data_IF_250005979207
#
_entry.id   IF_250005979207
#
_cell.length_a   1.000
_cell.length_b   1.000
_cell.length_c   1.000
_cell.angle_alpha   90.00
_cell.angle_beta   90.00
_cell.angle_gamma   90.00
#
_symmetry.space_group_name_H-M   'P 1'
#
loop_
_entity.id
_entity.type
_entity.pdbx_description
1 polymer ?
#
# COMPACT_ATOMS: atom_id res chain seq x y z
N UNK A 1 -9.15 -13.82 10.14
CA UNK A 1 -9.34 -12.06 9.75
C UNK A 1 -8.74 -12.24 8.72
N UNK A 2 -9.19 -11.22 8.26
CA UNK A 2 -8.40 -11.15 6.50
C UNK A 2 -7.83 -9.48 6.60
N UNK A 3 -6.56 -9.04 5.52
CA UNK A 3 -6.09 -8.27 5.60
C UNK A 3 -5.69 -7.85 3.79
N UNK A 4 -6.48 -6.79 3.54
CA UNK A 4 -6.23 -6.66 2.14
C UNK A 4 -5.12 -5.68 2.02
N UNK A 5 -3.71 -6.26 1.57
CA UNK A 5 -3.02 -5.40 0.82
C UNK A 5 -3.35 -4.64 -0.31
N UNK A 6 -3.27 -2.87 -0.86
CA UNK A 6 -3.77 -2.48 -2.11
C UNK A 6 -2.75 -2.17 -2.62
N UNK A 7 -2.34 -2.17 -3.73
CA UNK A 7 -1.16 -2.31 -4.80
C UNK A 7 -1.75 -1.66 -5.65
N UNK A 8 -1.38 -0.26 -5.65
CA UNK A 8 -1.50 0.19 -7.36
C UNK A 8 0.21 -0.03 -7.91
N UNK A 9 0.13 -0.47 -9.53
CA UNK A 9 1.26 -0.84 -10.42
C UNK A 9 1.69 -0.25 -11.80
N UNK A 10 2.66 0.55 -12.19
CA UNK A 10 2.48 0.54 -13.53
C UNK A 10 3.93 0.60 -14.04
N UNK A 11 4.64 -0.22 -14.96
CA UNK A 11 5.31 -0.82 -15.31
C UNK A 11 6.33 -1.88 -14.29
N UNK A 12 5.79 -2.47 -13.04
CA UNK A 12 6.70 -3.00 -12.44
C UNK A 12 6.95 -4.89 -12.28
N UNK A 13 7.08 -5.52 -13.81
CA UNK A 13 7.24 -6.50 -13.82
C UNK A 13 8.80 -7.24 -13.35
N UNK A 14 9.40 -6.19 -12.88
CA UNK A 14 10.89 -6.87 -11.95
C UNK A 14 10.29 -6.69 -10.80
N UNK A 15 9.63 -6.01 -10.06
CA UNK A 15 8.99 -5.90 -8.69
C UNK A 15 8.07 -6.59 -8.08
N UNK A 16 7.00 -7.53 -8.90
CA UNK A 16 5.90 -7.72 -8.19
C UNK A 16 6.22 -9.14 -7.76
N UNK A 17 7.27 -10.13 -8.85
CA UNK A 17 7.21 -11.52 -8.19
C UNK A 17 8.09 -11.36 -6.88
N UNK A 18 9.15 -10.19 -6.65
CA UNK A 18 9.83 -9.68 -5.53
C UNK A 18 8.76 -9.46 -3.95
N UNK A 19 7.86 -8.79 -4.34
CA UNK A 19 7.22 -8.51 -3.11
C UNK A 19 5.91 -9.24 -2.67
N UNK A 20 5.58 -10.21 -3.92
CA UNK A 20 4.67 -11.41 -3.92
C UNK A 20 5.09 -12.18 -3.35
N UNK A 21 6.35 -12.76 -3.09
CA UNK A 21 7.52 -13.56 -2.07
C UNK A 21 7.32 -13.15 -1.04
N UNK A 22 7.98 -12.22 -0.85
CA UNK A 22 8.13 -11.25 0.25
C UNK A 22 6.80 -11.08 1.18
N UNK A 23 5.80 -10.99 0.96
CA UNK A 23 4.44 -10.62 1.59
C UNK A 23 4.19 -12.24 2.07
N UNK A 24 4.56 -13.35 0.99
CA UNK A 24 4.09 -14.62 1.27
C UNK A 24 5.00 -15.42 1.99
N UNK A 25 6.21 -15.30 2.45
CA UNK A 25 6.79 -16.07 2.96
C UNK A 25 6.93 -15.33 4.40
N UNK A 26 6.33 -13.89 4.57
CA UNK A 26 6.86 -13.36 5.89
C UNK A 26 6.18 -14.07 7.33
N UNK A 27 6.76 -14.36 8.00
CA UNK A 27 6.23 -15.42 8.71
C UNK A 27 5.20 -14.61 10.02
N UNK A 28 5.36 -13.58 10.21
CA UNK A 28 4.64 -12.70 10.86
C UNK A 28 2.60 -12.26 10.23
N UNK A 29 3.03 -12.39 8.99
CA UNK A 29 1.97 -12.45 8.65
C UNK A 29 0.82 -13.80 8.26
N UNK A 30 1.58 -14.83 8.57
CA UNK A 30 1.06 -16.33 8.57
C UNK A 30 -0.17 -16.58 9.18
N UNK A 31 -0.68 -15.52 10.21
CA UNK A 31 -1.72 -15.92 11.31
C UNK A 31 -2.86 -15.54 10.38
N UNK A 32 -2.80 -14.44 9.39
CA UNK A 32 -4.22 -13.93 8.56
C UNK A 32 -4.06 -14.39 6.96
N UNK A 33 -5.46 -14.21 7.12
CA UNK A 33 -5.97 -14.31 5.16
C UNK A 33 -5.22 -12.78 4.31
N UNK A 34 -4.15 -12.96 3.97
CA UNK A 34 -3.60 -11.32 3.26
C UNK A 34 -3.79 -11.87 1.96
N UNK A 35 -4.91 -10.82 1.48
CA UNK A 35 -5.39 -10.76 0.40
C UNK A 35 -4.73 -9.56 -0.59
N UNK A 36 -4.15 -9.52 -1.67
CA UNK A 36 -3.29 -8.69 -2.26
C UNK A 36 -3.83 -8.17 -4.18
N UNK A 37 -4.35 -7.24 -3.31
CA UNK A 37 -5.33 -6.27 -4.67
C UNK A 37 -4.04 -6.00 -5.06
N UNK A 38 -3.68 -6.25 -6.54
CA UNK A 38 -2.57 -5.78 -7.48
C UNK A 38 -3.70 -4.75 -8.24
N UNK A 39 -3.78 -3.41 -8.33
CA UNK A 39 -4.25 -2.46 -9.76
C UNK A 39 -3.26 -1.88 -10.80
N UNK A 40 -3.42 -2.77 -11.36
CA UNK A 40 -2.71 -2.13 -12.84
C UNK A 40 -2.92 -1.02 -13.54
N UNK A 41 -2.10 0.07 -13.35
CA UNK A 41 -2.66 1.16 -13.95
C UNK A 41 -2.41 1.54 -15.38
N UNK A 42 -2.77 0.26 -16.17
CA UNK A 42 -2.38 0.29 -18.00
C UNK A 42 -0.78 0.53 -18.01
N UNK A 43 -0.38 -0.92 -18.04
CA UNK A 43 1.23 -0.78 -17.88
C UNK A 43 1.62 -1.14 -19.57
N UNK A 44 2.86 -1.44 -19.91
CA UNK A 44 3.12 -1.82 -21.25
C UNK A 44 4.09 -2.95 -21.30
N UNK A 45 4.56 -3.24 -20.06
CA UNK A 45 5.71 -4.38 -20.05
C UNK A 45 4.60 -5.85 -19.56
N UNK A 46 5.50 -6.42 -18.95
CA UNK A 46 5.10 -7.47 -18.47
C UNK A 46 4.11 -7.84 -17.59
N UNK A 47 3.64 -6.61 -16.14
CA UNK A 47 3.23 -6.52 -15.37
C UNK A 47 1.64 -7.57 -14.93
N UNK A 48 0.63 -7.03 -16.09
CA UNK A 48 -0.36 -7.64 -16.04
C UNK A 48 -0.42 -9.60 -16.37
N UNK A 49 0.52 -9.80 -17.58
CA UNK A 49 0.51 -11.17 -17.43
C UNK A 49 1.02 -11.97 -16.08
N UNK A 50 2.00 -11.18 -15.53
CA UNK A 50 2.95 -11.21 -14.17
C UNK A 50 1.64 -11.50 -13.31
N UNK A 51 0.73 -10.72 -13.34
CA UNK A 51 -0.34 -10.57 -11.81
C UNK A 51 -1.00 -11.77 -12.56
N UNK A 52 -1.48 -11.90 -13.47
CA UNK A 52 -2.69 -12.76 -13.64
C UNK A 52 -1.93 -13.99 -13.41
N UNK A 53 -0.39 -14.65 -13.89
CA UNK A 53 -0.41 -15.94 -13.15
C UNK A 53 -0.02 -16.10 -12.06
N UNK A 54 0.00 -15.31 -11.20
CA UNK A 54 0.26 -15.50 -9.88
C UNK A 54 -1.14 -15.41 -9.35
N UNK A 55 -2.36 -14.87 -9.95
CA UNK A 55 -3.69 -15.09 -9.65
C UNK A 55 -4.35 -16.32 -9.91
N UNK A 56 -3.72 -16.81 -10.88
CA UNK A 56 -4.00 -18.11 -11.39
C UNK A 56 -3.35 -19.64 -9.75
N UNK A 57 -2.42 -18.93 -9.58
CA UNK A 57 -2.00 -20.27 -8.56
C UNK A 57 -2.23 -19.82 -6.89
N UNK A 58 -2.96 -18.31 -6.59
CA UNK A 58 -3.23 -18.26 -5.61
C UNK A 58 -4.23 -17.24 -5.43
N UNK A 59 -5.47 -18.00 -4.79
CA UNK A 59 -6.02 -17.20 -4.76
C UNK A 59 -6.89 -15.81 -4.10
N UNK A 60 -5.74 -15.86 -3.09
CA UNK A 60 -5.67 -14.41 -1.80
C UNK A 60 -5.42 -13.50 -3.01
N UNK A 61 -4.58 -13.03 -4.35
CA UNK A 61 -4.41 -12.69 -5.08
C UNK A 61 -5.59 -11.68 -6.03
N UNK A 62 -5.82 -10.69 -5.82
CA UNK A 62 -6.88 -10.02 -6.96
C UNK A 62 -6.47 -9.28 -8.46
N UNK A 63 -6.20 -10.18 -9.17
CA UNK A 63 -6.05 -8.82 -10.31
C UNK A 63 -7.25 -8.10 -10.71
N UNK A 64 -6.84 -6.41 -11.06
CA UNK A 64 -7.75 -5.65 -11.49
C UNK A 64 -6.89 -5.00 -12.48
N UNK A 65 -7.53 -4.71 -13.69
CA UNK A 65 -6.57 -3.81 -14.86
C UNK A 65 -7.34 -3.17 -15.35
N UNK A 66 -6.58 -1.84 -15.41
CA UNK A 66 -7.22 -0.58 -16.26
C UNK A 66 -6.78 -0.62 -17.67
N UNK A 67 -7.83 0.17 -18.64
CA UNK A 67 -7.95 0.12 -20.07
C UNK A 67 -6.77 0.75 -20.64
N UNK A 68 -6.49 1.78 -19.68
CA UNK A 68 -5.05 2.56 -19.99
C UNK A 68 -4.43 3.53 -18.72
N UNK A 69 -3.45 4.06 -18.69
CA UNK A 69 -3.28 4.41 -17.13
C UNK A 69 -4.13 5.90 -17.08
N UNK A 70 -4.84 5.98 -15.65
CA UNK A 70 -5.75 6.94 -15.19
C UNK A 70 -4.97 7.64 -14.22
N UNK A 71 -3.75 6.89 -13.49
CA UNK A 71 -2.77 8.13 -12.45
C UNK A 71 -3.31 6.29 -11.08
N UNK A 72 -2.25 7.48 -10.03
CA UNK A 72 -2.22 6.36 -8.50
C UNK A 72 -3.45 6.60 -7.99
N UNK A 73 -4.20 7.80 -7.88
CA UNK A 73 -5.04 7.43 -6.98
C UNK A 73 -6.41 7.14 -7.39
N UNK A 74 -7.12 6.86 -8.93
CA UNK A 74 -7.89 6.39 -9.29
C UNK A 74 -7.92 4.65 -9.20
N UNK A 75 -6.09 4.33 -9.34
CA UNK A 75 -6.11 2.76 -8.71
C UNK A 75 -6.35 2.63 -7.55
N UNK A 76 -5.78 3.35 -6.60
CA UNK A 76 -5.97 3.14 -4.83
C UNK A 76 -7.65 3.28 -4.72
N UNK A 77 -7.76 4.08 -5.33
CA UNK A 77 -9.44 4.27 -5.26
C UNK A 77 -10.14 2.54 -5.84
N UNK A 78 -9.80 2.04 -6.76
CA UNK A 78 -10.37 0.90 -7.47
C UNK A 78 -10.11 -0.17 -6.57
N UNK A 79 -8.97 -0.09 -5.82
CA UNK A 79 -8.64 -1.36 -4.95
C UNK A 79 -8.99 -1.16 -3.43
N UNK A 80 -9.33 -0.09 -3.11
CA UNK A 80 -10.19 0.15 -1.92
C UNK A 80 -11.63 -0.49 -2.06
N UNK A 81 -12.16 -0.10 -3.20
CA UNK A 81 -13.56 -0.30 -3.35
C UNK A 81 -13.77 -2.11 -4.22
N UNK A 82 -12.71 -2.19 -4.12
CA UNK A 82 -13.09 -4.64 -4.09
C UNK A 82 -11.87 -4.97 -3.42
N UNK A 83 -11.62 -4.12 -1.91
CA UNK A 83 -10.84 -4.62 -1.35
C UNK A 83 -11.83 -6.03 -0.01
N UNK A 84 -11.69 -6.88 0.20
CA UNK A 84 -12.63 -7.71 0.72
C UNK A 84 -12.18 -7.98 2.54
N UNK A 85 -11.29 -7.36 3.04
CA UNK A 85 -10.41 -7.76 4.57
C UNK A 85 -10.92 -6.93 5.26
N UNK A 86 -11.04 -7.41 6.53
CA UNK A 86 -11.74 -6.47 6.97
C UNK A 86 -10.72 -5.29 8.16
N UNK A 87 -9.59 -5.08 7.47
CA UNK A 87 -8.48 -3.74 7.18
C UNK A 87 -7.91 -4.13 6.12
N UNK A 88 -7.82 -2.69 5.78
CA UNK A 88 -7.02 -2.42 4.19
C UNK A 88 -5.96 -0.59 4.53
N UNK A 89 -5.22 -2.12 3.61
CA UNK A 89 -3.66 -1.13 3.79
C UNK A 89 -2.89 -0.98 2.84
N UNK A 90 -3.11 0.22 2.10
CA UNK A 90 -2.16 0.89 0.94
C UNK A 90 -0.72 0.65 0.66
N UNK A 91 -0.15 -0.03 0.07
CA UNK A 91 1.19 -0.17 0.09
C UNK A 91 1.93 -0.29 -1.42
N UNK A 92 2.76 0.23 -1.62
CA UNK A 92 3.58 0.45 -2.53
C UNK A 92 4.16 -1.02 -2.92
N UNK A 93 4.47 -1.59 -3.87
CA UNK A 93 5.16 -2.81 -4.51
C UNK A 93 6.60 -2.92 -4.48
N UNK A 94 7.30 -1.47 -4.45
CA UNK A 94 8.45 -1.88 -4.42
C UNK A 94 9.61 -2.08 -2.93
N UNK A 95 9.05 -2.07 -2.18
CA UNK A 95 8.81 -2.67 -0.99
C UNK A 95 9.94 -1.14 -0.19
N UNK A 96 9.54 -0.28 -0.46
CA UNK A 96 10.08 0.78 0.07
C UNK A 96 10.27 0.67 1.60
N UNK A 97 8.54 0.54 1.68
CA UNK A 97 7.82 1.01 3.01
C UNK A 97 8.34 -0.82 3.77
N UNK A 98 8.71 -0.66 4.41
CA UNK A 98 9.31 -2.38 5.01
C UNK A 98 7.87 -2.88 5.62
N UNK A 99 7.08 -4.46 5.18
CA UNK A 99 6.31 -5.42 5.57
C UNK A 99 6.43 -5.30 7.03
N UNK A 100 7.54 -5.58 7.48
CA UNK A 100 7.88 -5.26 9.18
C UNK A 100 6.73 -4.51 9.53
N UNK A 101 6.53 -3.58 8.70
CA UNK A 101 5.58 -2.32 9.55
C UNK A 101 4.05 -2.61 9.68
N UNK A 102 3.57 -4.31 9.20
CA UNK A 102 2.52 -4.18 8.53
C UNK A 102 1.70 -5.05 10.36
N UNK A 103 2.36 -6.14 10.55
CA UNK A 103 1.85 -6.43 12.23
C UNK A 103 1.67 -5.88 13.09
N UNK A 104 2.46 -4.32 13.20
CA UNK A 104 2.26 -3.49 14.20
C UNK A 104 1.00 -2.29 14.01
N UNK A 105 0.54 -2.19 12.50
CA UNK A 105 -0.49 -1.39 12.27
C UNK A 105 -1.69 -2.24 12.78
N UNK A 106 -1.51 -3.68 12.32
CA UNK A 106 -2.86 -4.83 12.29
C UNK A 106 -2.88 -4.24 14.31
N UNK A 107 -1.94 -4.55 15.33
CA UNK A 107 -1.80 -4.81 16.57
C UNK A 107 -2.51 -3.49 16.94
N UNK A 108 -2.43 -1.94 16.49
CA UNK A 108 -2.99 -0.98 16.57
C UNK A 108 -4.76 -0.78 16.59
N UNK A 109 -4.51 -1.24 14.91
CA UNK A 109 -6.34 -1.40 14.71
C UNK A 109 -6.77 -1.99 15.95
N UNK A 110 -6.56 -3.50 15.67
CA UNK A 110 -7.08 -4.48 16.85
C UNK A 110 -7.11 -3.58 18.24
N UNK A 111 -6.34 -2.73 18.92
CA UNK A 111 -7.08 -2.44 20.16
C UNK A 111 -7.72 -1.26 20.09
N UNK A 112 -8.35 -1.03 18.87
CA UNK A 112 -9.46 -0.38 19.13
C UNK A 112 -9.42 1.24 18.44
N UNK A 113 -8.34 1.64 17.15
CA UNK A 113 -8.34 2.35 15.97
C UNK A 113 -8.89 2.02 15.44
N UNK A 114 -9.61 3.31 14.77
CA UNK A 114 -9.99 3.04 13.48
C UNK A 114 -9.18 3.27 12.53
N UNK A 115 -8.28 4.22 12.43
CA UNK A 115 -7.05 4.48 11.82
C UNK A 115 -6.05 4.41 12.03
N UNK A 116 -5.25 3.82 11.47
CA UNK A 116 -3.40 3.95 11.74
C UNK A 116 -2.32 4.15 10.87
N UNK A 117 -1.81 5.43 11.15
CA UNK A 117 -0.91 5.71 10.51
C UNK A 117 0.45 5.28 10.47
N UNK A 118 0.91 4.77 9.53
CA UNK A 118 2.63 4.61 9.54
C UNK A 118 3.32 6.25 8.97
N UNK A 119 4.14 6.37 10.32
CA UNK A 119 5.15 7.52 10.07
C UNK A 119 7.19 7.51 10.18
N UNK A 120 7.26 7.64 9.18
CA UNK A 120 9.28 7.48 9.33
C UNK A 120 9.45 8.53 10.48
N UNK A 121 10.19 7.71 11.26
CA UNK A 121 10.77 7.87 12.45
C UNK A 121 12.16 8.99 12.19
N UNK A 122 12.80 8.56 11.44
CA UNK A 122 13.93 9.12 10.41
C UNK A 122 13.60 10.45 9.50
N UNK A 123 14.21 11.37 9.54
CA UNK A 123 14.38 12.71 8.90
C UNK A 123 15.52 12.92 8.60
N UNK A 124 16.42 12.34 8.89
CA UNK A 124 17.90 12.67 8.63
C UNK A 124 18.42 12.86 7.31
N UNK A 125 17.56 12.79 6.44
CA UNK A 125 18.09 12.97 4.63
C UNK A 125 16.73 14.11 4.37
N UNK A 126 16.19 14.62 5.61
CA UNK A 126 15.27 15.39 4.92
C UNK A 126 16.58 16.99 4.82
N UNK A 127 17.36 17.21 3.46
CA UNK A 127 17.77 18.23 3.74
C UNK A 127 17.06 20.02 4.33
N UNK A 128 18.03 20.57 5.29
CA UNK A 128 17.42 21.96 6.27
C UNK A 128 16.22 22.53 5.20
N UNK A 129 16.17 22.90 4.16
CA UNK A 129 15.15 22.91 3.29
C UNK A 129 13.84 22.60 3.26
N UNK A 130 13.35 21.18 3.21
CA UNK A 130 12.37 20.55 3.88
C UNK A 130 11.44 20.46 4.84
N UNK A 131 12.43 21.07 6.07
CA UNK A 131 12.31 20.82 7.45
C UNK A 131 11.43 22.40 7.78
N UNK A 132 12.10 23.26 7.19
CA UNK A 132 11.63 24.75 6.95
C UNK A 132 9.99 24.81 6.50
N UNK A 133 9.90 24.18 5.50
CA UNK A 133 8.71 24.13 4.67
C UNK A 133 7.82 23.59 4.99
N UNK A 134 8.29 21.86 5.57
CA UNK A 134 7.20 21.50 6.60
C UNK A 134 6.38 22.56 7.79
N UNK A 135 7.39 23.20 8.36
CA UNK A 135 7.38 23.62 9.41
C UNK A 135 5.89 25.27 9.51
N UNK A 136 6.43 25.39 8.33
CA UNK A 136 5.66 26.87 7.54
C UNK A 136 4.30 26.28 7.44
N UNK A 137 4.20 25.33 6.71
CA UNK A 137 3.04 24.70 6.31
C UNK A 137 2.28 24.10 7.17
N UNK A 138 2.36 23.45 8.38
CA UNK A 138 1.71 23.13 9.71
C UNK A 138 1.44 24.11 10.74
N UNK A 139 2.53 25.63 10.44
CA UNK A 139 2.41 26.76 10.67
C UNK A 139 1.14 27.10 10.15
N UNK A 140 0.69 27.05 9.30
CA UNK A 140 -0.23 27.78 8.40
C UNK A 140 -1.35 27.00 8.37
N UNK A 141 -1.49 26.01 7.89
CA UNK A 141 -2.30 24.92 8.34
C UNK A 141 -3.32 24.75 9.60
N UNK A 142 -2.58 24.52 10.63
CA UNK A 142 -3.15 24.81 11.94
C UNK A 142 -3.78 26.40 12.49
N UNK A 143 -3.23 27.21 11.57
CA UNK A 143 -4.05 28.85 11.63
C UNK A 143 -5.25 28.52 11.03
N UNK A 144 -5.52 28.32 9.89
CA UNK A 144 -6.71 28.44 8.97
C UNK A 144 -7.36 26.85 9.25
N UNK A 145 -7.10 25.86 9.71
CA UNK A 145 -7.93 25.18 10.37
C UNK A 145 -8.48 25.07 11.68
N UNK A 146 -9.83 25.30 11.86
CA UNK A 146 -10.29 25.60 13.44
C UNK A 146 -10.76 24.70 13.85
N UNK A 147 -9.90 23.46 14.51
CA UNK A 147 -10.49 22.06 14.93
C UNK A 147 -11.69 22.36 15.63
N UNK A 148 -13.09 21.69 15.36
CA UNK A 148 -13.85 21.26 16.11
C UNK A 148 -13.38 20.21 17.38
#
# INVERSE_FOLDING_TARGET
MKISLVVPVFNEEATIPIFYKTVREFEELKPYEVEIVFINDGSKDATESIINKIAASDPLVIPLSFTRNFGKEPALFAGLDHATGDAVIPIDVDLQDPIEVIPHLIEKWQAGADMVLAKRSDRSTDGRMKRKTAEWFYKLHNKISNPK
#
